data_IF_905375603505
#
_entry.id   IF_905375603505
#
_cell.length_a   1.000
_cell.length_b   1.000
_cell.length_c   1.000
_cell.angle_alpha   90.00
_cell.angle_beta   90.00
_cell.angle_gamma   90.00
#
_symmetry.space_group_name_H-M   'P 1'
#
loop_
_entity.id
_entity.type
_entity.pdbx_description
1 polymer ?
#
# COMPACT_ATOMS: atom_id res chain seq x y z
N UNK A 1 4.76 6.45 15.44
CA UNK A 1 4.33 7.52 13.80
C UNK A 1 3.64 9.37 14.35
N UNK A 2 3.13 8.99 15.81
CA UNK A 2 3.04 10.78 16.13
C UNK A 2 3.97 11.59 16.10
N UNK A 3 5.09 11.29 17.09
CA UNK A 3 6.03 12.23 17.41
C UNK A 3 6.84 12.10 15.66
N UNK A 4 6.28 11.79 14.80
CA UNK A 4 6.66 12.33 13.13
C UNK A 4 6.05 13.18 12.43
N UNK A 5 5.08 13.33 13.09
CA UNK A 5 4.68 14.40 12.37
C UNK A 5 5.09 15.43 12.32
N UNK A 6 4.91 16.44 10.92
CA UNK A 6 6.10 17.38 10.79
C UNK A 6 5.08 18.84 10.48
N UNK A 7 5.43 19.14 11.74
CA UNK A 7 4.58 20.78 11.43
C UNK A 7 5.40 21.83 10.96
N UNK A 8 6.82 21.63 10.38
CA UNK A 8 7.52 22.40 10.47
C UNK A 8 7.74 23.31 8.22
N UNK A 9 6.29 21.98 7.50
CA UNK A 9 6.62 22.22 6.25
C UNK A 9 5.27 22.10 5.67
N UNK A 10 4.66 22.63 5.34
CA UNK A 10 2.89 22.29 4.66
C UNK A 10 2.35 22.07 5.90
N UNK A 11 2.05 22.75 6.35
CA UNK A 11 1.01 22.85 7.50
C UNK A 11 0.77 21.51 8.31
N UNK A 12 1.47 20.36 8.43
CA UNK A 12 1.57 19.34 9.21
C UNK A 12 1.74 18.37 7.98
N UNK A 13 1.46 17.07 8.16
CA UNK A 13 1.66 15.67 7.54
C UNK A 13 3.31 14.83 7.69
N UNK A 14 3.03 13.95 7.61
CA UNK A 14 4.20 12.48 7.43
C UNK A 14 4.95 12.79 6.21
N UNK A 15 6.66 12.87 6.28
CA UNK A 15 7.30 12.92 4.96
C UNK A 15 7.19 11.33 4.71
N UNK A 16 7.51 10.92 3.48
CA UNK A 16 7.58 9.74 3.14
C UNK A 16 8.48 9.22 4.03
N UNK A 17 9.78 9.75 3.70
CA UNK A 17 10.81 8.84 4.51
C UNK A 17 11.61 8.83 6.11
N UNK A 18 11.65 8.39 6.71
CA UNK A 18 11.64 8.34 8.00
C UNK A 18 13.25 9.23 8.40
N UNK A 19 14.15 9.33 7.61
CA UNK A 19 15.19 9.44 7.96
C UNK A 19 15.68 10.96 7.07
N UNK A 20 16.47 11.67 7.44
CA UNK A 20 16.88 13.16 6.32
C UNK A 20 17.76 12.52 5.26
N UNK A 21 18.52 11.83 5.57
CA UNK A 21 19.58 11.58 4.25
C UNK A 21 19.19 10.39 3.54
N UNK A 22 17.60 10.18 3.55
CA UNK A 22 16.94 9.39 2.32
C UNK A 22 16.30 9.98 1.21
N UNK A 23 16.81 9.31 0.02
CA UNK A 23 16.08 10.03 -1.20
C UNK A 23 14.66 10.08 -0.98
N UNK A 24 14.02 11.45 -1.30
CA UNK A 24 12.49 11.45 -0.88
C UNK A 24 11.95 11.83 0.41
N UNK A 25 12.89 12.02 1.24
CA UNK A 25 12.77 13.06 2.66
C UNK A 25 12.08 13.95 2.58
N UNK A 26 12.27 14.54 1.59
CA UNK A 26 11.94 15.95 0.77
C UNK A 26 10.32 15.77 0.41
N UNK A 27 9.22 14.66 0.04
CA UNK A 27 8.59 14.31 -0.37
C UNK A 27 7.51 14.07 0.61
N UNK A 28 6.08 14.80 0.65
CA UNK A 28 5.03 14.36 1.88
C UNK A 28 4.41 13.38 0.56
N UNK A 29 3.49 12.22 1.04
CA UNK A 29 3.16 11.46 0.05
C UNK A 29 1.66 10.89 0.63
N UNK A 30 0.69 10.18 0.18
CA UNK A 30 -0.52 10.46 0.51
C UNK A 30 -0.63 8.70 1.31
N UNK A 31 0.22 7.89 0.69
CA UNK A 31 0.15 6.67 1.18
C UNK A 31 0.87 6.41 3.00
N UNK A 32 1.60 7.81 3.24
CA UNK A 32 2.10 7.63 4.77
C UNK A 32 1.20 8.53 5.15
N UNK A 33 0.86 9.24 4.43
CA UNK A 33 -0.64 9.91 5.71
C UNK A 33 -1.75 9.13 6.05
N UNK A 34 -2.03 8.94 4.58
CA UNK A 34 -3.56 7.95 4.59
C UNK A 34 -3.44 6.68 5.56
N UNK A 35 -2.02 6.41 5.68
CA UNK A 35 -1.72 5.15 6.30
C UNK A 35 -1.42 4.94 7.77
N UNK A 36 -1.17 6.70 8.32
CA UNK A 36 -1.62 6.76 9.82
C UNK A 36 -2.88 7.07 9.90
N UNK A 37 -3.77 7.69 8.75
CA UNK A 37 -5.64 7.73 8.98
C UNK A 37 -6.17 6.88 9.14
N UNK A 38 -5.55 5.42 8.23
CA UNK A 38 -6.34 4.36 8.54
C UNK A 38 -6.30 3.39 9.73
N UNK A 39 -4.75 3.29 10.03
CA UNK A 39 -4.49 2.98 11.32
C UNK A 39 -4.85 3.26 12.48
N UNK A 40 -5.13 4.71 12.63
CA UNK A 40 -5.52 5.37 13.60
C UNK A 40 -7.10 5.12 14.12
N UNK A 41 -7.86 5.38 12.54
CA UNK A 41 -9.54 4.91 12.76
C UNK A 41 -9.44 3.31 13.20
N UNK A 42 -8.85 2.75 12.57
CA UNK A 42 -8.68 1.22 13.23
C UNK A 42 -8.72 1.04 14.43
N UNK A 43 -7.59 1.62 15.11
CA UNK A 43 -7.16 1.56 16.54
C UNK A 43 -8.69 1.86 17.53
N UNK A 44 -8.61 3.12 16.94
CA UNK A 44 -10.05 3.90 17.31
C UNK A 44 -11.42 3.08 18.00
N UNK A 45 -11.63 2.02 16.35
CA UNK A 45 -12.76 1.01 16.25
C UNK A 45 -12.47 -0.08 17.37
N UNK A 46 -10.78 -0.45 17.20
CA UNK A 46 -10.73 -1.75 18.05
C UNK A 46 -10.62 -1.64 19.88
N UNK A 47 -9.98 -0.41 20.12
CA UNK A 47 -9.47 0.05 21.47
C UNK A 47 -10.59 0.86 22.15
N UNK A 48 -11.72 1.56 21.51
CA UNK A 48 -12.50 2.52 22.15
C UNK A 48 -11.94 3.52 22.41
N UNK A 49 -10.26 3.54 21.97
CA UNK A 49 -9.67 4.99 22.92
C UNK A 49 -9.93 6.63 22.44
N UNK A 50 -10.15 7.22 22.46
CA UNK A 50 -10.23 8.87 22.15
C UNK A 50 -9.16 9.13 21.34
N UNK A 51 -7.89 9.22 22.33
CA UNK A 51 -6.75 9.28 21.50
C UNK A 51 -6.39 9.42 19.62
N UNK A 52 -7.28 8.24 19.66
CA UNK A 52 -6.78 7.82 18.29
C UNK A 52 -7.70 8.14 16.98
N UNK A 53 -9.06 8.53 17.81
CA UNK A 53 -9.96 9.10 17.29
C UNK A 53 -9.49 10.25 16.71
N UNK A 54 -8.71 11.40 17.77
CA UNK A 54 -8.28 12.51 17.54
C UNK A 54 -7.13 12.72 16.22
N UNK A 55 -6.41 11.10 16.64
CA UNK A 55 -5.29 11.56 15.71
C UNK A 55 -5.38 11.31 14.09
N UNK A 56 -6.83 10.10 13.98
CA UNK A 56 -7.28 10.11 12.71
C UNK A 56 -8.36 11.44 12.15
N UNK A 57 -8.87 11.68 12.78
CA UNK A 57 -9.27 13.43 12.57
C UNK A 57 -8.19 14.48 11.87
N UNK A 58 -7.24 14.83 13.18
CA UNK A 58 -6.22 15.17 12.64
C UNK A 58 -5.34 15.15 11.53
N UNK A 59 -5.13 13.60 11.10
CA UNK A 59 -4.86 13.06 9.47
C UNK A 59 -5.19 13.65 8.75
N UNK A 60 -6.62 13.00 8.90
CA UNK A 60 -7.63 13.14 7.93
C UNK A 60 -8.02 15.12 7.44
N UNK A 61 -7.89 15.29 8.34
CA UNK A 61 -7.79 17.23 8.36
C UNK A 61 -7.12 17.77 7.60
N UNK A 62 -6.00 17.71 8.14
CA UNK A 62 -4.79 17.82 7.24
C UNK A 62 -4.57 17.32 5.27
N UNK A 63 -5.15 15.82 5.33
CA UNK A 63 -4.77 15.39 4.39
C UNK A 63 -6.00 15.87 3.26
N UNK A 64 -7.09 16.09 3.92
CA UNK A 64 -8.09 17.08 3.74
C UNK A 64 -8.18 18.47 2.95
N UNK A 65 -7.23 18.97 3.59
CA UNK A 65 -6.79 20.53 3.64
C UNK A 65 -5.62 20.35 2.26
N UNK A 66 -4.80 19.72 1.89
CA UNK A 66 -3.77 19.37 1.20
C UNK A 66 -4.35 19.57 0.25
N UNK A 67 -3.36 19.78 -1.05
CA UNK A 67 -3.73 19.28 -2.58
C UNK A 67 -3.13 18.18 -3.11
N UNK A 68 -3.42 17.58 -2.17
CA UNK A 68 -3.52 15.68 -2.07
C UNK A 68 -4.64 15.44 -2.46
N UNK A 69 -5.80 15.98 -1.99
CA UNK A 69 -6.81 15.65 -2.53
C UNK A 69 -8.13 16.35 -2.77
N UNK A 70 -8.65 16.25 -4.11
CA UNK A 70 -9.79 17.08 -4.10
C UNK A 70 -11.22 16.72 -3.67
N UNK A 71 -11.83 17.87 -3.18
CA UNK A 71 -12.96 17.44 -2.84
C UNK A 71 -14.29 17.76 -3.64
N UNK A 72 -14.09 18.20 -4.91
CA UNK A 72 -15.31 18.30 -5.60
C UNK A 72 -15.25 16.41 -6.41
N UNK A 73 -14.40 16.23 -6.85
CA UNK A 73 -13.89 14.78 -7.62
C UNK A 73 -13.61 13.54 -7.01
N UNK A 74 -13.28 13.87 -5.63
CA UNK A 74 -12.49 12.98 -4.40
C UNK A 74 -11.59 12.25 -5.21
N UNK A 75 -11.09 13.06 -6.02
CA UNK A 75 -9.32 11.85 -6.46
C UNK A 75 -8.49 12.61 -5.54
N UNK A 76 -7.40 11.33 -5.30
CA UNK A 76 -6.52 10.96 -4.64
C UNK A 76 -5.04 11.09 -5.41
N UNK A 77 -4.24 12.37 -4.93
CA UNK A 77 -3.38 12.36 -5.84
C UNK A 77 -1.97 11.46 -5.02
N UNK A 78 -0.92 11.40 -5.79
CA UNK A 78 0.38 11.06 -4.86
C UNK A 78 1.19 11.14 -3.62
N UNK A 79 1.48 12.46 -4.07
CA UNK A 79 1.95 13.30 -3.53
C UNK A 79 2.63 14.69 -4.07
N UNK A 80 3.25 15.49 -2.82
CA UNK A 80 4.00 16.78 -3.00
C UNK A 80 5.43 16.81 -2.38
N UNK A 81 5.88 17.57 -2.86
CA UNK A 81 7.58 18.13 -2.68
C UNK A 81 7.64 19.23 -1.60
N UNK A 82 8.34 19.12 0.10
CA UNK A 82 8.36 19.98 0.94
C UNK A 82 9.06 21.51 0.28
N UNK A 83 10.07 21.45 -0.63
CA UNK A 83 10.74 22.11 -1.21
C UNK A 83 10.17 23.50 -1.81
N UNK A 84 9.18 23.51 -2.52
CA UNK A 84 7.90 24.24 -2.78
C UNK A 84 6.88 24.42 -1.94
N UNK A 85 6.94 24.29 -0.40
CA UNK A 85 5.55 24.34 0.23
C UNK A 85 4.43 24.00 -0.50
N UNK A 86 4.68 22.09 -0.70
CA UNK A 86 3.83 21.37 -1.33
C UNK A 86 2.77 21.96 -2.35
N UNK A 87 3.45 22.76 -2.98
CA UNK A 87 2.65 23.10 -4.29
C UNK A 87 2.69 22.19 -5.69
N UNK A 88 3.69 21.43 -6.08
CA UNK A 88 3.61 20.60 -7.00
C UNK A 88 3.27 19.65 -6.58
N UNK A 89 2.19 19.18 -7.08
CA UNK A 89 1.35 17.99 -7.29
C UNK A 89 1.63 16.34 -8.31
N UNK A 90 2.10 15.62 -7.76
CA UNK A 90 2.30 14.85 -8.86
C UNK A 90 0.63 13.91 -8.70
N UNK A 91 0.07 14.05 -9.69
CA UNK A 91 -1.38 13.77 -9.87
C UNK A 91 -1.20 12.02 -10.76
N UNK A 92 -0.37 11.56 -10.22
CA UNK A 92 -0.93 10.07 -10.23
C UNK A 92 -1.80 9.36 -9.29
N UNK A 93 -2.34 8.57 -9.85
CA UNK A 93 -3.60 8.33 -9.07
C UNK A 93 -3.16 6.34 -8.44
N UNK A 94 -3.37 5.94 -8.01
CA UNK A 94 -3.22 4.42 -7.57
C UNK A 94 -3.92 3.92 -6.41
N UNK A 95 -4.61 2.87 -7.10
CA UNK A 95 -5.29 1.99 -6.60
C UNK A 95 -5.35 2.01 -4.81
N UNK A 96 -3.94 1.57 -4.09
CA UNK A 96 -3.91 1.83 -2.76
C UNK A 96 -3.98 2.73 -1.95
N UNK A 97 -3.84 3.96 -2.95
CA UNK A 97 -3.86 5.35 -1.83
C UNK A 97 -6.04 5.41 -1.66
N UNK A 98 -6.31 5.47 -2.45
CA UNK A 98 -7.68 4.94 -2.32
C UNK A 98 -8.22 4.32 -1.64
N UNK A 99 -7.34 2.97 -1.37
CA UNK A 99 -7.68 1.97 -0.55
C UNK A 99 -7.45 2.05 0.79
N UNK A 100 -6.35 2.81 1.30
CA UNK A 100 -5.77 3.58 2.41
C UNK A 100 -6.98 4.71 2.98
N UNK A 101 -7.23 5.33 2.08
CA UNK A 101 -8.62 6.58 2.45
C UNK A 101 -9.74 5.88 3.02
N UNK A 102 -10.25 5.18 1.66
CA UNK A 102 -11.49 4.00 2.74
C UNK A 102 -11.76 3.47 3.37
N UNK A 103 -10.33 2.80 3.51
CA UNK A 103 -10.39 2.17 4.76
C UNK A 103 -10.09 2.86 6.05
N UNK A 104 -9.62 3.79 6.33
CA UNK A 104 -9.94 4.86 7.45
C UNK A 104 -10.85 5.98 7.41
N UNK A 105 -11.84 6.07 6.38
CA UNK A 105 -13.55 6.85 6.64
C UNK A 105 -14.39 5.95 6.76
N UNK A 106 -14.40 4.37 6.14
CA UNK A 106 -15.23 3.60 7.07
C UNK A 106 -14.96 2.92 7.93
N UNK A 107 -14.13 2.59 8.87
CA UNK A 107 -13.59 2.39 10.18
C UNK A 107 -14.47 3.39 11.03
N UNK A 108 -13.76 4.91 10.62
CA UNK A 108 -14.39 6.61 11.40
C UNK A 108 -15.76 6.41 11.38
N UNK A 109 -16.86 5.69 10.37
CA UNK A 109 -17.94 5.58 10.16
C UNK A 109 -18.48 4.78 10.76
N UNK A 110 -18.31 3.83 10.98
CA UNK A 110 -18.50 2.31 11.73
C UNK A 110 -18.19 2.93 13.71
N UNK A 111 -17.39 3.77 13.40
CA UNK A 111 -16.88 3.54 14.90
C UNK A 111 -17.60 5.06 15.46
N UNK A 112 -18.00 5.85 14.77
CA UNK A 112 -18.43 7.19 15.33
C UNK A 112 -20.24 7.51 14.64
N UNK A 113 -20.69 6.79 13.62
CA UNK A 113 -21.65 6.72 13.31
C UNK A 113 -21.83 8.28 12.70
N UNK A 114 -21.14 8.94 12.66
CA UNK A 114 -20.91 9.96 11.53
C UNK A 114 -21.18 10.42 10.26
N UNK A 115 -22.20 10.91 9.91
CA UNK A 115 -22.34 10.78 8.16
C UNK A 115 -21.68 11.21 7.51
N UNK A 116 -20.71 12.46 7.87
CA UNK A 116 -19.77 13.25 6.84
C UNK A 116 -18.70 12.20 6.54
N UNK A 117 -18.19 11.26 7.51
CA UNK A 117 -17.43 9.53 6.90
C UNK A 117 -18.12 8.83 5.93
N UNK A 118 -19.63 8.58 6.02
CA UNK A 118 -20.02 7.71 4.81
C UNK A 118 -20.04 8.27 3.65
N UNK A 119 -20.48 9.87 3.22
CA UNK A 119 -19.66 10.54 2.55
C UNK A 119 -19.08 10.34 1.74
N UNK A 120 -17.82 11.11 2.55
CA UNK A 120 -16.62 10.54 2.00
C UNK A 120 -16.29 9.11 1.73
N UNK A 121 -16.65 7.93 2.38
CA UNK A 121 -16.48 6.16 1.47
C UNK A 121 -17.45 6.89 0.35
N UNK A 122 -18.60 6.96 0.25
CA UNK A 122 -19.51 6.82 -1.23
C UNK A 122 -19.20 7.74 -2.29
N UNK A 123 -18.15 9.16 -1.73
CA UNK A 123 -17.78 9.49 -3.13
C UNK A 123 -16.31 9.50 -3.31
N UNK A 124 -15.35 8.59 -2.46
CA UNK A 124 -14.40 7.77 -2.96
C UNK A 124 -14.73 6.94 -3.62
N UNK A 125 -15.79 5.87 -3.18
CA UNK A 125 -15.87 4.77 -4.15
C UNK A 125 -16.70 5.24 -5.67
N UNK A 126 -17.16 5.90 -5.70
CA UNK A 126 -17.74 6.39 -7.12
C UNK A 126 -16.52 7.02 -7.51
N UNK A 127 -15.54 7.59 -7.56
CA UNK A 127 -13.95 7.79 -7.99
C UNK A 127 -13.11 6.84 -8.51
N UNK A 128 -13.32 5.80 -7.16
CA UNK A 128 -12.67 4.44 -7.35
C UNK A 128 -12.95 4.06 -8.71
N UNK A 129 -14.64 3.56 -8.79
CA UNK A 129 -14.75 2.96 -10.07
C UNK A 129 -14.87 3.55 -11.27
N UNK A 130 -14.92 4.92 -11.28
CA UNK A 130 -14.46 5.87 -12.70
C UNK A 130 -13.39 5.37 -13.17
N UNK A 131 -12.56 5.48 -11.60
CA UNK A 131 -10.77 5.50 -12.35
C UNK A 131 -10.00 4.08 -12.80
N UNK A 132 -10.19 3.37 -11.98
CA UNK A 132 -10.01 2.01 -11.56
C UNK A 132 -10.54 0.72 -12.39
N UNK A 133 -11.80 0.96 -12.86
CA UNK A 133 -12.59 0.03 -13.56
C UNK A 133 -13.28 0.89 -14.57
N UNK A 134 -12.08 1.14 -15.08
CA UNK A 134 -12.49 1.51 -17.20
C UNK A 134 -13.07 0.85 -17.66
N UNK A 135 -14.57 1.44 -18.81
CA UNK A 135 -14.96 -0.04 -19.25
C UNK A 135 -14.18 -0.22 -20.73
N UNK A 136 -13.16 0.33 -21.12
CA UNK A 136 -11.70 0.04 -22.32
C UNK A 136 -11.68 -1.27 -22.08
N UNK A 137 -11.60 -1.41 -20.63
CA UNK A 137 -10.11 -2.35 -19.84
C UNK A 137 -11.56 -3.67 -19.54
N UNK A 138 -12.62 -3.35 -19.67
CA UNK A 138 -13.52 -4.75 -19.72
C UNK A 138 -14.47 -4.09 -18.51
N UNK A 139 -15.85 -4.79 -18.42
CA UNK A 139 -16.60 -4.15 -17.66
C UNK A 139 -16.54 -4.61 -16.14
N UNK A 140 -16.20 -3.67 -15.51
CA UNK A 140 -16.40 -3.79 -14.17
C UNK A 140 -14.81 -4.76 -13.35
N UNK A 141 -13.84 -4.58 -14.28
CA UNK A 141 -12.06 -5.13 -14.57
C UNK A 141 -11.43 -3.92 -13.56
N UNK A 142 -11.13 -4.42 -12.39
CA UNK A 142 -9.96 -3.87 -11.58
C UNK A 142 -8.80 -3.48 -12.71
N UNK A 143 -8.20 -2.36 -12.80
CA UNK A 143 -6.95 -2.02 -13.52
C UNK A 143 -5.90 -1.16 -12.90
N UNK A 144 -4.47 -1.42 -12.49
CA UNK A 144 -3.47 -0.32 -12.26
C UNK A 144 -3.68 0.87 -13.11
N UNK A 145 -4.43 1.46 -13.38
CA UNK A 145 -4.90 2.69 -15.01
C UNK A 145 -3.31 3.62 -15.31
N UNK A 146 -2.67 3.84 -13.58
CA UNK A 146 -1.33 4.66 -14.14
C UNK A 146 -0.64 4.33 -14.78
N UNK A 147 -0.54 2.63 -14.58
CA UNK A 147 0.85 1.74 -15.18
C UNK A 147 0.98 0.86 -16.49
N UNK A 148 -0.52 0.07 -15.64
CA UNK A 148 -0.69 -1.26 -16.71
C UNK A 148 -1.41 -0.97 -18.17
N UNK A 149 -1.80 0.04 -18.09
CA UNK A 149 -1.91 0.20 -20.01
C UNK A 149 -1.13 0.66 -20.34
N UNK A 150 0.33 0.66 -20.34
CA UNK A 150 1.57 1.11 -20.56
C UNK A 150 2.46 0.09 -20.27
N UNK A 151 2.07 -1.03 -19.74
CA UNK A 151 2.90 -2.22 -19.62
C UNK A 151 4.25 -1.57 -18.58
N UNK A 152 4.20 -0.92 -17.80
CA UNK A 152 5.40 -0.17 -17.16
C UNK A 152 4.90 -0.25 -15.79
N UNK A 153 3.81 -0.80 -15.14
CA UNK A 153 4.03 -1.19 -13.66
C UNK A 153 5.29 -1.64 -13.04
N UNK A 154 5.92 -1.10 -12.07
CA UNK A 154 6.71 -1.90 -10.89
C UNK A 154 6.72 -2.69 -9.62
N UNK A 155 7.31 -3.55 -9.21
CA UNK A 155 7.25 -4.55 -8.10
C UNK A 155 6.16 -4.07 -6.99
N UNK A 156 6.14 -3.22 -7.03
CA UNK A 156 5.37 -2.32 -5.17
C UNK A 156 3.68 -1.87 -6.65
N UNK A 157 3.57 -1.75 -7.18
CA UNK A 157 2.65 -1.44 -8.15
C UNK A 157 1.60 -2.55 -8.25
N UNK A 158 2.50 -3.84 -8.76
CA UNK A 158 1.77 -5.09 -9.28
C UNK A 158 1.06 -5.37 -7.60
N UNK A 159 0.99 -4.83 -6.88
CA UNK A 159 0.44 -5.42 -5.71
C UNK A 159 -0.84 -5.06 -5.11
N UNK A 160 -0.79 -3.22 -5.70
CA UNK A 160 -1.72 -2.23 -5.59
C UNK A 160 -2.81 -2.60 -5.13
N UNK A 161 -3.74 -2.87 -6.61
CA UNK A 161 -5.02 -3.60 -6.53
C UNK A 161 -4.98 -4.80 -5.37
N UNK A 162 -4.15 -5.77 -4.86
CA UNK A 162 -4.52 -6.65 -3.71
C UNK A 162 -4.99 -5.92 -2.11
N UNK A 163 -4.63 -4.66 -2.11
CA UNK A 163 -4.72 -3.78 -1.10
C UNK A 163 -6.11 -3.05 -1.16
N UNK A 164 -6.68 -2.80 -2.71
CA UNK A 164 -8.36 -2.40 -2.64
C UNK A 164 -8.99 -3.14 -2.65
N UNK A 165 -8.92 -4.30 -3.36
CA UNK A 165 -9.93 -5.56 -3.24
C UNK A 165 -10.12 -5.83 -2.00
N UNK A 166 -9.17 -6.24 -0.96
CA UNK A 166 -9.33 -6.40 0.28
C UNK A 166 -10.26 -5.56 1.02
N UNK A 167 -9.88 -4.00 0.82
CA UNK A 167 -10.49 -3.18 1.48
C UNK A 167 -11.89 -2.79 1.49
N UNK A 168 -12.04 -2.99 0.08
CA UNK A 168 -13.48 -2.64 -0.40
C UNK A 168 -14.17 -4.02 0.36
N UNK A 169 -13.58 -5.06 0.34
CA UNK A 169 -14.61 -6.47 0.37
C UNK A 169 -15.00 -6.04 2.46
N UNK A 170 -13.75 -5.57 2.73
CA UNK A 170 -14.29 -5.13 4.50
C UNK A 170 -14.48 -4.31 4.64
N UNK A 171 -14.75 -3.24 3.72
CA UNK A 171 -15.78 -2.03 3.89
C UNK A 171 -17.25 -2.52 3.42
N UNK A 172 -17.87 -3.76 3.12
CA UNK A 172 -18.69 -3.75 3.51
C UNK A 172 -19.18 -4.36 4.65
N UNK A 173 -18.19 -4.86 5.37
CA UNK A 173 -18.50 -5.81 6.88
C UNK A 173 -18.96 -4.40 7.21
N UNK A 174 -18.01 -3.34 7.26
CA UNK A 174 -18.15 -2.16 8.32
C UNK A 174 -19.33 -1.42 7.64
N UNK A 175 -20.00 -1.14 6.48
CA UNK A 175 -21.04 -0.70 6.05
C UNK A 175 -22.12 -1.71 5.24
N UNK A 176 -23.13 -2.32 5.70
CA UNK A 176 -23.08 -3.61 5.02
C UNK A 176 -24.23 -3.19 4.03
N UNK A 177 -24.48 -1.82 3.96
CA UNK A 177 -25.18 -0.96 2.27
C UNK A 177 -24.69 -0.44 1.46
N UNK A 178 -23.79 -0.75 1.46
CA UNK A 178 -22.58 -0.35 0.26
C UNK A 178 -22.23 -2.06 -0.59
N UNK A 179 -22.70 -2.95 -0.12
CA UNK A 179 -22.62 -4.49 -0.55
C UNK A 179 -22.76 -4.66 -2.34
N UNK A 180 -24.10 -3.97 -2.51
CA UNK A 180 -24.63 -3.97 -3.74
C UNK A 180 -24.29 -3.47 -4.49
N UNK A 181 -23.21 -2.46 -4.26
CA UNK A 181 -22.25 -1.36 -5.09
C UNK A 181 -21.30 -1.78 -5.10
N UNK A 182 -20.61 -2.48 -4.48
CA UNK A 182 -18.87 -3.17 -4.24
C UNK A 182 -19.11 -4.46 -4.76
N UNK A 183 -20.00 -5.14 -4.43
CA UNK A 183 -19.64 -6.93 -5.25
C UNK A 183 -19.63 -7.22 -6.34
N UNK A 184 -20.44 -6.11 -7.15
CA UNK A 184 -20.54 -6.47 -8.53
C UNK A 184 -18.84 -6.07 -9.14
N UNK A 185 -17.97 -5.27 -8.61
CA UNK A 185 -16.58 -5.11 -9.13
C UNK A 185 -15.94 -5.77 -8.94
N UNK A 186 -15.98 -6.56 -7.50
CA UNK A 186 -14.63 -7.60 -6.89
C UNK A 186 -15.15 -8.91 -7.62
N UNK A 187 -16.29 -9.57 -8.24
CA UNK A 187 -16.94 -10.87 -8.57
C UNK A 187 -16.17 -10.49 -10.29
N UNK A 188 -16.69 -9.70 -11.06
CA UNK A 188 -16.13 -9.09 -12.36
C UNK A 188 -14.38 -9.61 -12.07
N UNK A 189 -13.95 -8.62 -11.66
CA UNK A 189 -12.41 -8.78 -11.45
C UNK A 189 -11.76 -10.20 -10.96
N UNK A 190 -12.57 -11.36 -10.03
CA UNK A 190 -12.20 -12.12 -9.63
C UNK A 190 -12.04 -13.22 -10.65
N UNK A 191 -13.44 -13.16 -11.53
CA UNK A 191 -13.43 -13.97 -12.80
C UNK A 191 -12.27 -13.53 -13.33
N UNK A 192 -12.09 -12.09 -13.95
CA UNK A 192 -10.67 -11.85 -14.86
C UNK A 192 -9.39 -12.58 -14.15
N UNK A 193 -9.47 -12.42 -13.22
CA UNK A 193 -8.08 -13.09 -12.01
C UNK A 193 -7.97 -13.87 -12.40
N UNK A 194 -8.81 -15.20 -11.85
CA UNK A 194 -8.83 -16.27 -12.04
C UNK A 194 -8.71 -16.86 -13.59
N UNK A 195 -9.21 -16.36 -14.63
CA UNK A 195 -8.78 -16.78 -15.99
C UNK A 195 -7.63 -16.20 -16.06
N UNK A 196 -7.00 -15.58 -15.50
CA UNK A 196 -5.13 -15.54 -16.34
C UNK A 196 -4.61 -16.29 -15.50
N UNK A 197 -5.49 -17.37 -14.02
CA UNK A 197 -4.40 -18.06 -13.36
C UNK A 197 -4.05 -19.71 -13.89
N UNK A 198 -3.92 -19.50 -15.19
CA UNK A 198 -3.52 -21.11 -15.53
C UNK A 198 -2.37 -20.59 -16.82
N UNK A 199 -1.52 -20.16 -16.00
CA UNK A 199 0.31 -19.77 -17.01
C UNK A 199 1.16 -20.62 -16.16
N UNK A 200 2.18 -20.62 -17.01
CA UNK A 200 3.77 -21.04 -16.75
C UNK A 200 4.03 -22.09 -16.37
N UNK A 201 5.02 -22.80 -15.77
CA UNK A 201 5.31 -24.58 -15.90
C UNK A 201 4.25 -25.27 -15.10
N UNK A 202 3.24 -24.89 -14.36
CA UNK A 202 2.34 -24.96 -13.41
C UNK A 202 1.34 -25.04 -13.38
N UNK A 203 1.20 -24.31 -14.59
CA UNK A 203 -0.60 -24.37 -15.47
C UNK A 203 -1.56 -23.61 -14.29
N UNK A 204 -0.83 -22.74 -12.93
CA UNK A 204 -1.36 -22.01 -12.32
C UNK A 204 -1.19 -21.09 -11.79
N UNK A 205 0.13 -20.38 -12.72
CA UNK A 205 0.69 -18.88 -12.14
C UNK A 205 -0.34 -17.64 -12.42
N UNK A 206 -0.92 -16.79 -11.94
CA UNK A 206 -1.13 -15.50 -12.06
C UNK A 206 -0.64 -14.56 -12.71
N UNK A 207 -1.63 -14.14 -13.81
CA UNK A 207 -1.11 -12.78 -14.65
C UNK A 207 -1.82 -11.60 -14.36
N UNK A 208 -1.38 -10.54 -14.92
CA UNK A 208 -2.42 -9.29 -14.71
C UNK A 208 -3.61 -8.97 -15.53
N UNK A 209 -3.48 -9.14 -16.57
CA UNK A 209 -4.45 -8.47 -17.85
C UNK A 209 -6.20 -9.37 -17.33
N UNK A 210 -6.45 -8.93 -16.85
CA UNK A 210 -7.77 -9.65 -15.84
C UNK A 210 -9.25 -9.48 -17.24
N UNK A 211 -8.71 -8.51 -18.25
CA UNK A 211 -9.66 -8.63 -19.37
C UNK A 211 -9.58 -9.63 -20.64
N UNK A 212 -9.07 -10.65 -19.92
CA UNK A 212 -8.92 -12.09 -21.12
C UNK A 212 -8.75 -13.16 -20.73
N UNK A 213 -8.67 -14.12 -21.08
CA UNK A 213 -8.94 -15.15 -20.45
C UNK A 213 -7.68 -15.99 -21.20
N UNK A 214 -6.77 -15.49 -21.53
CA UNK A 214 -5.51 -16.27 -21.94
C UNK A 214 -4.07 -14.66 -21.37
N UNK A 215 -3.33 -16.26 -20.34
CA UNK A 215 -2.61 -15.59 -19.64
C UNK A 215 -1.35 -14.73 -20.32
N UNK A 216 -1.22 -13.48 -19.63
CA UNK A 216 -0.36 -12.32 -20.08
C UNK A 216 1.06 -13.17 -20.46
N UNK A 217 1.93 -14.25 -19.94
CA UNK A 217 3.16 -14.38 -19.75
C UNK A 217 3.33 -13.49 -18.16
N UNK A 218 3.02 -12.73 -17.47
CA UNK A 218 3.66 -11.84 -16.85
C UNK A 218 3.56 -13.26 -15.28
N UNK A 219 4.41 -13.13 -14.52
CA UNK A 219 4.27 -13.47 -12.69
C UNK A 219 5.27 -12.73 -12.01
N UNK A 220 4.81 -13.20 -10.70
CA UNK A 220 5.91 -12.54 -9.57
C UNK A 220 4.93 -12.79 -8.54
N UNK A 221 5.45 -12.04 -7.20
CA UNK A 221 4.37 -12.18 -5.79
C UNK A 221 3.12 -10.84 -5.92
N UNK A 222 3.39 -9.84 -6.42
CA UNK A 222 2.34 -8.90 -6.51
C UNK A 222 1.22 -9.30 -8.09
N UNK A 223 1.21 -10.45 -8.78
CA UNK A 223 0.54 -10.90 -9.44
C UNK A 223 -0.50 -11.87 -8.41
N UNK A 224 0.67 -12.60 -7.80
CA UNK A 224 -0.37 -13.71 -7.08
C UNK A 224 -0.95 -13.33 -5.75
N UNK A 225 -0.43 -11.95 -5.22
CA UNK A 225 -1.19 -11.34 -4.31
C UNK A 225 -2.83 -11.03 -4.71
N UNK A 226 -2.12 -10.03 -6.03
CA UNK A 226 -3.45 -9.59 -6.65
C UNK A 226 -5.03 -10.38 -6.70
N UNK A 227 -4.13 -11.27 -7.54
CA UNK A 227 -4.92 -12.23 -7.59
C UNK A 227 -5.93 -13.23 -6.13
N UNK A 228 -4.82 -13.74 -5.27
CA UNK A 228 -5.48 -14.21 -4.35
C UNK A 228 -6.25 -13.08 -3.68
N UNK A 229 -6.45 -12.10 -3.34
CA UNK A 229 -6.49 -10.70 -2.36
C UNK A 229 -8.46 -10.66 -2.86
N UNK A 230 -8.77 -10.34 -4.50
CA UNK A 230 -9.78 -10.54 -4.99
C UNK A 230 -10.47 -12.30 -5.24
N UNK A 231 -9.95 -13.03 -5.40
CA UNK A 231 -10.70 -14.00 -5.09
C UNK A 231 -11.04 -14.20 -4.02
N UNK A 232 -10.52 -14.24 -3.06
CA UNK A 232 -10.83 -14.56 -1.18
C UNK A 232 -11.25 -13.38 -1.19
N UNK A 233 -11.29 -12.47 -1.46
CA UNK A 233 -12.57 -11.28 -1.14
C UNK A 233 -14.16 -11.68 -1.12
N UNK A 234 -14.02 -12.55 -1.82
CA UNK A 234 -15.47 -13.21 -2.49
C UNK A 234 -16.05 -14.69 -1.36
N UNK A 235 -15.45 -14.99 -0.46
CA UNK A 235 -15.33 -15.77 0.69
C UNK A 235 -16.38 -15.05 1.34
N UNK A 236 -16.28 -13.87 1.32
CA UNK A 236 -17.44 -12.89 2.28
C UNK A 236 -18.56 -13.03 1.68
N UNK A 237 -19.01 -13.35 0.44
CA UNK A 237 -20.06 -13.06 -0.32
C UNK A 237 -20.54 -14.38 -0.90
N UNK A 238 -21.14 -15.21 0.54
CA UNK A 238 -21.85 -16.41 0.53
C UNK A 238 -22.89 -16.62 1.30
N UNK A 239 -24.40 -17.27 0.90
CA UNK A 239 -25.49 -17.12 1.53
C UNK A 239 -25.67 -17.27 2.91
N UNK A 240 -24.54 -18.15 3.27
CA UNK A 240 -23.80 -18.61 4.68
C UNK A 240 -23.02 -17.58 5.41
N UNK A 241 -22.76 -16.86 4.51
CA UNK A 241 -21.68 -15.75 5.37
C UNK A 241 -22.07 -14.94 6.13
N UNK A 242 -22.26 -14.42 7.48
CA UNK A 242 -22.31 -13.45 8.16
C UNK A 242 -21.40 -12.23 7.60
N UNK A 243 -22.11 -11.11 7.56
CA UNK A 243 -21.12 -9.92 7.48
C UNK A 243 -20.48 -9.39 8.53
N UNK A 244 -19.83 -10.08 8.98
CA UNK A 244 -18.95 -9.99 10.79
C UNK A 244 -18.67 -9.08 10.57
N UNK A 245 -18.79 -7.50 10.73
CA UNK A 245 -17.47 -6.04 11.11
C UNK A 245 -15.67 -6.83 11.43
N UNK A 246 -15.00 -6.78 11.56
CA UNK A 246 -13.98 -7.23 12.22
C UNK A 246 -14.10 -6.83 14.02
N UNK A 247 -13.38 -7.60 14.34
CA UNK A 247 -13.39 -7.31 16.11
C UNK A 247 -12.77 -6.43 16.46
N UNK A 248 -13.19 -6.05 17.98
CA UNK A 248 -12.85 -4.83 18.71
C UNK A 248 -12.28 -5.68 19.58
N UNK A 249 -11.71 -5.38 20.60
CA UNK A 249 -11.51 -5.57 21.99
C UNK A 249 -12.42 -6.26 22.86
N UNK A 250 -13.79 -5.32 22.66
CA UNK A 250 -14.90 -6.18 23.24
C UNK A 250 -15.58 -7.20 22.87
N UNK A 251 -15.74 -7.22 21.36
CA UNK A 251 -16.51 -8.05 20.40
C UNK A 251 -15.61 -9.44 20.34
N UNK A 252 -14.29 -9.88 21.35
CA UNK A 252 -13.64 -11.07 21.10
C UNK A 252 -12.41 -10.70 20.57
N UNK A 253 -11.85 -10.14 19.95
CA UNK A 253 -10.55 -9.71 19.85
C UNK A 253 -9.31 -9.95 21.02
N UNK A 254 -8.67 -10.73 20.83
CA UNK A 254 -7.86 -12.07 21.58
C UNK A 254 -6.50 -11.41 21.76
N UNK A 255 -6.15 -10.08 21.00
CA UNK A 255 -4.29 -9.54 21.19
C UNK A 255 -4.27 -8.51 22.13
N UNK A 256 -3.27 -8.76 23.13
CA UNK A 256 -2.86 -7.68 24.21
C UNK A 256 -2.24 -6.53 23.88
N UNK A 257 -2.76 -5.54 24.19
CA UNK A 257 -2.71 -3.88 24.38
C UNK A 257 -1.25 -4.17 24.95
N UNK A 258 -0.50 -2.78 24.02
CA UNK A 258 1.01 -2.58 25.51
C UNK A 258 0.75 -0.83 25.15
N UNK A 259 0.40 -0.16 25.91
CA UNK A 259 0.42 1.11 25.96
C UNK A 259 1.83 2.00 25.76
N UNK A 260 3.06 1.19 26.06
CA UNK A 260 3.99 1.80 25.40
C UNK A 260 4.72 1.93 24.20
N UNK A 261 3.96 0.80 23.69
CA UNK A 261 4.49 0.47 21.81
C UNK A 261 4.87 1.67 21.60
N UNK A 262 5.97 1.76 20.90
CA UNK A 262 6.32 2.88 19.74
C UNK A 262 7.26 4.37 20.61
N UNK A 263 7.47 3.86 22.46
CA UNK A 263 7.61 4.91 23.29
C UNK A 263 9.26 4.43 23.81
N UNK A 264 9.54 3.00 23.51
CA UNK A 264 11.19 2.74 23.89
C UNK A 264 11.68 3.70 23.83
N UNK A 265 12.99 4.26 23.97
CA UNK A 265 14.42 4.51 24.11
C UNK A 265 15.03 3.21 24.03
N UNK A 266 14.94 2.43 23.42
CA UNK A 266 16.27 1.45 22.75
C UNK A 266 16.62 2.03 22.00
N UNK A 267 18.03 2.62 21.94
CA UNK A 267 19.12 2.66 21.30
C UNK A 267 19.41 1.20 20.95
N UNK A 268 18.15 0.28 20.03
CA UNK A 268 18.15 -0.21 19.18
C UNK A 268 18.89 0.62 18.19
N UNK A 269 20.50 0.20 17.95
CA UNK A 269 21.04 0.32 16.26
C UNK A 269 20.07 -0.91 15.59
N UNK A 270 19.07 0.04 14.80
CA UNK A 270 18.78 -0.41 13.66
C UNK A 270 19.88 -1.08 13.20
N UNK A 271 19.83 -2.55 13.43
CA UNK A 271 20.25 -3.74 12.39
C UNK A 271 19.43 -3.95 11.44
N UNK A 272 19.48 -3.39 10.53
CA UNK A 272 18.56 -3.77 9.54
C UNK A 272 18.61 -5.51 9.91
N UNK A 273 18.10 -6.31 9.72
CA UNK A 273 17.75 -7.98 8.81
C UNK A 273 18.14 -7.35 7.60
N UNK A 274 19.16 -6.90 7.27
CA UNK A 274 19.84 -7.48 5.75
C UNK A 274 20.16 -9.23 6.15
N UNK A 275 19.24 -9.97 5.35
CA UNK A 275 19.99 -11.20 5.24
C UNK A 275 21.28 -11.14 4.80
N UNK A 276 21.90 -10.87 5.76
CA UNK A 276 23.49 -11.21 5.58
C UNK A 276 23.62 -12.70 5.18
N UNK A 277 23.81 -13.45 4.48
CA UNK A 277 24.53 -14.49 4.10
C UNK A 277 25.74 -14.39 4.85
N UNK A 278 25.59 -15.92 6.32
CA UNK A 278 26.55 -16.21 6.95
C UNK A 278 27.65 -16.07 6.14
N UNK A 279 29.16 -15.49 5.79
CA UNK A 279 30.22 -15.20 5.04
C UNK A 279 30.61 -17.02 5.50
N UNK A 280 31.16 -17.83 4.67
CA UNK A 280 31.58 -19.30 4.47
C UNK A 280 33.00 -18.96 4.47
N UNK A 281 34.33 -19.68 4.88
CA UNK A 281 35.31 -19.87 5.29
C UNK A 281 35.73 -19.91 3.41
N UNK A 282 34.81 -20.47 2.37
CA UNK A 282 35.03 -20.44 0.86
C UNK A 282 34.60 -18.68 0.89
N UNK A 283 34.10 -17.94 0.91
CA UNK A 283 33.81 -16.77 0.59
C UNK A 283 35.01 -15.80 0.77
N UNK A 284 35.69 -16.26 2.14
CA UNK A 284 36.67 -15.58 2.82
C UNK A 284 38.00 -15.63 2.26
N UNK A 285 38.40 -16.98 1.86
CA UNK A 285 39.35 -17.53 0.89
C UNK A 285 39.04 -16.80 -0.69
N UNK A 286 37.65 -17.09 -1.55
CA UNK A 286 37.62 -16.28 -2.37
C UNK A 286 37.73 -14.88 -2.85
N UNK A 287 36.99 -14.14 -1.61
CA UNK A 287 38.15 -12.66 -1.49
C UNK A 287 39.21 -12.68 -1.52
N UNK A 288 40.24 -13.24 -0.70
CA UNK A 288 41.82 -12.94 -0.21
C UNK A 288 42.64 -13.20 -1.31
N UNK A 289 42.27 -14.32 -2.76
CA UNK A 289 42.45 -15.09 -3.45
C UNK A 289 42.64 -13.83 -4.83
N UNK A 290 40.84 -13.42 -4.72
CA UNK A 290 40.69 -12.46 -5.89
C UNK A 290 41.58 -11.15 -5.66
N UNK A 291 41.71 -10.60 -4.20
CA UNK A 291 42.58 -8.74 -3.25
C UNK A 291 44.28 -9.59 -3.63
N UNK A 292 44.69 -10.68 -3.74
CA UNK A 292 45.88 -11.28 -4.34
C UNK A 292 46.38 -11.19 -5.28
N UNK A 293 45.10 -11.43 -6.15
CA UNK A 293 45.55 -11.26 -8.09
C UNK A 293 45.08 -9.88 -8.27
N UNK A 294 44.80 -9.20 -7.98
CA UNK A 294 43.94 -7.77 -8.34
C UNK A 294 45.24 -6.92 -7.67
N UNK A 295 46.16 -6.97 -6.54
CA UNK A 295 47.31 -6.32 -5.86
C UNK A 295 48.93 -6.87 -6.87
N UNK A 296 48.69 -8.27 -7.06
CA UNK A 296 49.82 -8.59 -8.07
C UNK A 296 49.93 -8.42 -9.71
N UNK A 297 48.29 -8.38 -9.82
CA UNK A 297 48.56 -7.50 -11.32
C UNK A 297 48.72 -6.02 -11.59
N UNK A 298 48.13 -5.28 -10.58
CA UNK A 298 48.73 -3.58 -10.45
C UNK A 298 50.26 -3.67 -10.20
N UNK A 299 50.99 -4.30 -9.13
CA UNK A 299 52.16 -4.39 -8.70
C UNK A 299 53.04 -4.68 -10.12
N UNK A 300 52.98 -5.96 -10.83
CA UNK A 300 53.66 -6.83 -11.45
C UNK A 300 53.39 -5.52 -13.19
N UNK A 301 51.93 -4.89 -13.58
CA UNK A 301 51.90 -3.84 -14.90
C UNK A 301 52.74 -3.12 -14.18
N UNK A 302 52.60 -2.27 -12.84
CA UNK A 302 53.57 -1.29 -12.53
C UNK A 302 55.60 -1.58 -12.36
N UNK A 303 55.52 -2.78 -12.23
CA UNK A 303 56.94 -3.12 -12.10
C UNK A 303 57.57 -3.54 -13.83
N UNK A 304 56.28 -3.70 -14.68
CA UNK A 304 56.63 -3.95 -16.09
C UNK A 304 56.61 -2.75 -17.23
N UNK A 305 55.77 -2.10 -16.36
CA UNK A 305 55.95 -0.37 -17.14
C UNK A 305 57.32 0.61 -16.73
N UNK A 306 57.74 0.05 -15.83
CA UNK A 306 59.27 0.61 -14.87
C UNK A 306 60.45 0.36 -15.73
N UNK A 307 60.83 -1.26 -16.14
CA UNK A 307 61.17 -2.27 -16.64
C UNK A 307 61.72 -2.00 -18.50
N UNK A 308 61.24 -0.88 -18.92
CA UNK A 308 61.18 -0.47 -20.09
C UNK A 308 61.48 0.43 -20.48
#
# INVERSE_FOLDING_TARGET
MAGRWDTSTCGGGLRWQIYTFNAGYDYKNSISNLGLFQLAARLARYTNNATYTDWAEKSWQWYADSSLWDVETYQVFDGTSTDDNCTSVDHFEWTYNYAAAISGAAYMYNHTSDQSWLDIVEGLLNTTFTTFFPTTMGDKIMVEITCQPLGNCDTDQLSFRSYLARTLAVTTQLIPSLHETIYPYLRASAQGAAAQCDGGNTGAICGMEWNTTIWDGTYGVGQEMSALAVIQSLMLDTQDAAFVAPLTASTGGNSTSNPSAGTGSSSSTFEPSIATRQITTGDTAGAAILTILILGSIIGGSVWLIWD
#
